data_IF_211642737568
#
_entry.id   IF_211642737568
#
_cell.length_a   1.000
_cell.length_b   1.000
_cell.length_c   1.000
_cell.angle_alpha   90.00
_cell.angle_beta   90.00
_cell.angle_gamma   90.00
#
_symmetry.space_group_name_H-M   'P 1'
#
loop_
_entity.id
_entity.type
_entity.pdbx_description
1 polymer ?
#
# COMPACT_ATOMS: atom_id res chain seq x y z
N UNK A 1 10.49 -20.21 -11.87
CA UNK A 1 9.40 -19.08 -11.58
C UNK A 1 10.11 -17.93 -11.49
N UNK A 2 9.59 -17.29 -12.43
CA UNK A 2 10.23 -15.40 -13.12
C UNK A 2 9.83 -14.64 -12.12
N UNK A 3 10.83 -14.13 -11.72
CA UNK A 3 10.68 -13.11 -10.21
C UNK A 3 10.78 -11.78 -11.64
N UNK A 4 9.88 -10.85 -11.56
CA UNK A 4 9.45 -9.67 -12.14
C UNK A 4 10.45 -8.74 -11.35
N UNK A 5 11.16 -8.04 -11.91
CA UNK A 5 11.64 -6.33 -11.99
C UNK A 5 10.66 -5.75 -11.80
N UNK A 6 10.83 -4.59 -10.75
CA UNK A 6 9.87 -3.77 -10.61
C UNK A 6 10.24 -2.64 -11.37
N UNK A 7 8.51 -2.01 -11.56
CA UNK A 7 8.80 -0.62 -12.68
C UNK A 7 9.51 0.16 -12.15
N UNK A 8 10.29 1.38 -12.42
CA UNK A 8 11.12 2.28 -12.25
C UNK A 8 10.17 3.48 -12.76
N UNK A 9 9.45 3.60 -13.43
CA UNK A 9 8.74 4.78 -14.43
C UNK A 9 7.19 4.77 -13.39
N UNK A 10 6.10 5.47 -13.98
CA UNK A 10 5.12 6.40 -13.70
C UNK A 10 4.66 4.74 -13.85
N UNK A 11 4.07 4.21 -12.62
CA UNK A 11 3.51 2.91 -12.11
C UNK A 11 1.80 3.57 -12.88
N UNK A 12 1.39 2.76 -13.87
CA UNK A 12 -0.07 3.12 -14.30
C UNK A 12 -1.08 2.01 -14.08
N UNK A 13 0.01 0.76 -13.29
CA UNK A 13 -1.00 -0.60 -12.93
C UNK A 13 -1.01 -1.08 -11.54
N UNK A 14 -1.87 -1.56 -11.07
CA UNK A 14 -1.50 -2.22 -9.57
C UNK A 14 -0.51 -3.38 -9.67
N UNK A 15 -0.13 -4.15 -8.72
CA UNK A 15 0.80 -5.27 -8.91
C UNK A 15 -0.22 -6.05 -8.16
N UNK A 16 -0.39 -7.30 -8.85
CA UNK A 16 -1.62 -8.38 -8.78
C UNK A 16 -1.71 -8.93 -6.88
N UNK A 17 -2.40 -9.50 -6.69
CA UNK A 17 -2.65 -10.54 -5.54
C UNK A 17 -1.51 -11.18 -5.57
N UNK A 18 -0.60 -11.71 -4.68
CA UNK A 18 -0.07 -13.15 -4.87
C UNK A 18 1.53 -13.17 -5.47
N UNK A 19 1.56 -12.11 -6.62
CA UNK A 19 2.88 -11.67 -7.32
C UNK A 19 3.94 -11.87 -6.77
N UNK A 20 5.33 -12.40 -7.01
CA UNK A 20 6.40 -12.18 -6.31
C UNK A 20 7.56 -11.50 -7.15
N UNK A 21 7.92 -10.58 -6.36
CA UNK A 21 9.15 -9.11 -7.12
C UNK A 21 9.85 -9.29 -6.12
N UNK A 22 11.19 -8.69 -6.73
CA UNK A 22 12.13 -8.77 -6.14
C UNK A 22 12.75 -7.27 -5.53
N UNK A 23 13.55 -7.12 -4.59
CA UNK A 23 13.63 -5.32 -4.27
C UNK A 23 14.78 -5.02 -5.46
N UNK A 24 14.64 -3.77 -5.43
CA UNK A 24 15.45 -2.89 -6.10
C UNK A 24 16.59 -2.84 -5.19
N UNK A 25 17.98 -3.59 -6.11
CA UNK A 25 18.86 -3.93 -5.46
C UNK A 25 19.22 -5.36 -4.92
N UNK A 26 17.59 -6.59 -5.04
CA UNK A 26 18.27 -8.29 -4.91
C UNK A 26 18.34 -8.22 -3.56
N UNK A 27 18.30 -8.01 -2.49
CA UNK A 27 18.16 -8.12 -1.23
C UNK A 27 17.25 -9.20 -0.62
N UNK A 28 15.76 -9.16 -0.93
CA UNK A 28 15.15 -9.63 -1.04
C UNK A 28 14.25 -10.12 -1.86
N UNK A 29 13.40 -10.99 -1.79
CA UNK A 29 12.26 -11.22 -2.42
C UNK A 29 10.96 -10.97 -1.71
N UNK A 30 9.79 -10.42 -2.74
CA UNK A 30 8.38 -10.45 -1.63
C UNK A 30 7.39 -10.48 -2.36
N UNK A 31 5.99 -11.38 -1.59
CA UNK A 31 5.08 -10.91 -2.38
C UNK A 31 3.74 -10.63 -1.88
N UNK A 32 3.05 -10.07 -3.34
CA UNK A 32 2.39 -9.21 -3.05
C UNK A 32 0.61 -9.59 -2.06
N UNK A 33 0.51 -9.13 -0.90
CA UNK A 33 -0.67 -9.18 -0.42
C UNK A 33 -2.30 -8.25 -0.71
N UNK A 34 -1.31 -7.21 -0.78
CA UNK A 34 -2.31 -6.34 -1.65
C UNK A 34 -1.86 -4.92 -1.08
N UNK A 35 -2.42 -3.58 -1.92
CA UNK A 35 -2.37 -2.23 -1.73
C UNK A 35 -2.97 -2.02 -0.67
N UNK A 36 -1.30 -1.02 0.46
CA UNK A 36 -1.90 -0.42 1.28
C UNK A 36 -1.67 0.97 1.34
N UNK A 37 -3.21 1.18 0.84
CA UNK A 37 -3.31 2.76 0.72
C UNK A 37 -4.63 3.00 0.38
N UNK A 38 -5.81 2.63 1.00
CA UNK A 38 -7.31 3.28 0.88
C UNK A 38 -7.17 4.20 2.25
N UNK A 39 -7.83 5.38 2.25
CA UNK A 39 -7.64 6.21 3.35
C UNK A 39 -9.02 6.04 4.10
N UNK A 40 -8.18 5.11 5.14
CA UNK A 40 -9.14 4.34 5.59
C UNK A 40 -10.38 5.79 6.87
N UNK A 41 -11.56 5.31 7.02
CA UNK A 41 -12.21 6.08 8.02
C UNK A 41 -12.39 5.58 9.53
N UNK A 42 -12.67 6.42 10.28
CA UNK A 42 -12.76 6.07 11.61
C UNK A 42 -13.59 4.35 12.21
N UNK A 43 -14.61 4.85 11.47
CA UNK A 43 -15.65 3.59 11.68
C UNK A 43 -15.30 2.31 10.98
N UNK A 44 -14.05 2.04 10.02
CA UNK A 44 -13.67 1.04 8.85
C UNK A 44 -12.27 0.56 10.24
N UNK A 45 -11.83 0.73 11.01
CA UNK A 45 -10.65 0.61 11.67
C UNK A 45 -11.03 -0.87 12.27
N UNK A 46 -10.60 -2.19 12.36
CA UNK A 46 -11.00 -3.29 13.10
C UNK A 46 -10.27 -3.05 14.44
N UNK A 47 -11.22 -3.59 15.58
CA UNK A 47 -11.34 -3.45 17.01
C UNK A 47 -10.95 -4.83 17.61
N UNK A 48 -9.47 -4.78 18.22
CA UNK A 48 -8.98 -3.44 18.77
C UNK A 48 -8.29 -2.85 18.17
N UNK A 49 -8.32 -1.17 18.01
CA UNK A 49 -7.82 -0.09 17.16
C UNK A 49 -5.91 -0.33 17.00
N UNK A 50 -5.71 0.28 16.10
CA UNK A 50 -4.42 0.55 15.68
C UNK A 50 -2.99 0.15 16.30
N UNK A 51 -2.76 -0.38 17.64
CA UNK A 51 -2.00 -0.19 18.73
C UNK A 51 -1.53 -2.11 18.41
N UNK A 52 -2.11 -2.86 18.22
CA UNK A 52 -1.52 -4.04 17.94
C UNK A 52 -1.00 -4.69 16.58
N UNK A 53 -1.45 -3.74 15.34
CA UNK A 53 -0.82 -4.09 14.62
C UNK A 53 0.35 -2.81 14.19
N UNK A 54 0.10 -1.55 14.05
CA UNK A 54 0.98 -0.69 14.03
C UNK A 54 1.35 -0.28 14.97
N UNK A 55 2.72 -0.57 15.22
CA UNK A 55 3.89 -0.27 16.52
C UNK A 55 3.99 1.34 17.07
N UNK A 56 3.00 2.60 16.44
CA UNK A 56 3.36 3.87 16.18
C UNK A 56 2.62 4.70 16.85
N UNK A 57 2.44 5.94 17.37
CA UNK A 57 1.69 6.65 18.22
C UNK A 57 0.11 6.55 17.54
N UNK A 58 -0.58 6.22 18.76
CA UNK A 58 -2.26 6.16 18.50
C UNK A 58 -2.66 7.48 17.60
N UNK A 59 -4.06 7.55 16.39
CA UNK A 59 -4.76 8.94 16.48
C UNK A 59 -5.83 9.29 17.27
N UNK A 60 -5.58 10.85 17.97
CA UNK A 60 -6.16 10.97 18.70
C UNK A 60 -7.81 10.91 18.57
N UNK A 61 -8.48 10.17 19.07
CA UNK A 61 -9.62 9.88 19.85
C UNK A 61 -10.75 10.96 19.22
N UNK A 62 -10.37 12.41 19.41
CA UNK A 62 -10.75 13.74 19.30
C UNK A 62 -11.11 14.15 17.91
N UNK A 63 -10.27 13.55 17.03
CA UNK A 63 -10.36 13.66 15.13
C UNK A 63 -11.53 13.02 14.89
N UNK A 64 -12.36 14.01 14.39
CA UNK A 64 -13.21 13.98 13.47
C UNK A 64 -13.11 14.02 11.94
N UNK A 65 -12.92 13.39 11.05
CA UNK A 65 -12.99 13.39 9.71
C UNK A 65 -11.30 12.90 9.32
N UNK A 66 -10.69 12.90 7.46
CA UNK A 66 -10.38 11.87 6.89
C UNK A 66 -9.02 11.50 7.61
N UNK A 67 -8.22 10.33 7.73
CA UNK A 67 -6.91 9.79 6.99
C UNK A 67 -5.51 9.44 8.17
N UNK A 68 -5.80 8.32 8.48
CA UNK A 68 -4.47 7.78 8.78
C UNK A 68 -3.47 7.45 7.47
N UNK A 69 -2.59 7.92 7.21
CA UNK A 69 -1.74 7.40 6.26
C UNK A 69 -0.16 6.75 6.87
N UNK A 70 -0.26 5.54 6.55
CA UNK A 70 0.98 4.92 7.29
C UNK A 70 2.41 5.64 7.04
N UNK A 71 2.16 5.93 5.37
CA UNK A 71 3.58 6.67 4.81
C UNK A 71 3.13 7.71 4.12
N UNK A 72 3.76 9.04 4.43
CA UNK A 72 3.35 9.98 3.70
C UNK A 72 3.81 10.15 2.55
N UNK A 73 5.09 9.11 1.89
CA UNK A 73 5.34 8.60 0.40
C UNK A 73 4.45 8.16 -0.16
N UNK A 74 3.58 7.38 0.66
CA UNK A 74 2.31 6.56 -0.18
C UNK A 74 1.32 7.81 -0.49
N UNK A 75 1.62 8.90 -0.71
CA UNK A 75 0.74 9.90 -1.68
C UNK A 75 1.69 10.24 -2.74
N UNK A 76 2.99 9.70 -3.31
CA UNK A 76 3.61 9.53 -4.64
C UNK A 76 3.96 8.27 -4.81
N UNK A 77 4.42 7.56 -3.88
CA UNK A 77 4.74 6.07 -4.41
C UNK A 77 3.83 5.18 -3.91
N UNK A 78 3.94 3.89 -4.70
CA UNK A 78 2.67 2.77 -4.38
C UNK A 78 3.53 1.91 -2.82
N UNK A 79 2.34 1.76 -2.18
CA UNK A 79 2.85 1.07 -0.87
C UNK A 79 1.68 -0.32 -0.74
N UNK A 80 2.40 -1.32 -0.44
CA UNK A 80 1.81 -3.00 -0.55
C UNK A 80 2.19 -3.57 0.82
N UNK A 81 1.13 -4.01 1.03
CA UNK A 81 1.32 -4.93 1.66
C UNK A 81 2.21 -6.52 1.37
N UNK A 82 2.88 -6.80 2.51
CA UNK A 82 3.82 -7.96 1.28
C UNK A 82 4.14 -8.91 2.26
N UNK A 83 4.56 -10.10 2.01
CA UNK A 83 5.33 -11.20 2.72
C UNK A 83 7.30 -10.73 2.22
N UNK A 84 7.86 -10.74 3.22
CA UNK A 84 9.06 -10.71 2.86
C UNK A 84 9.77 -12.54 2.33
N UNK A 85 10.15 -13.01 1.48
CA UNK A 85 10.28 -14.17 1.39
C UNK A 85 11.75 -14.55 1.21
N UNK A 86 12.61 -14.85 2.39
CA UNK A 86 14.22 -15.40 2.07
C UNK A 86 14.18 -16.43 2.49
N UNK A 87 15.52 -16.99 1.67
CA UNK A 87 15.42 -18.22 1.90
C UNK A 87 16.11 -18.97 3.43
N UNK A 88 15.33 -19.66 4.01
CA UNK A 88 15.61 -20.77 5.28
C UNK A 88 15.14 -19.36 6.68
N UNK A 89 14.06 -18.71 6.08
CA UNK A 89 13.54 -17.74 7.52
C UNK A 89 12.19 -17.50 7.23
N UNK A 90 11.54 -17.56 8.11
CA UNK A 90 10.19 -17.81 7.72
C UNK A 90 9.51 -16.40 7.15
N UNK A 91 8.30 -16.54 6.35
CA UNK A 91 7.80 -15.31 5.81
C UNK A 91 7.55 -14.21 6.62
N UNK A 92 8.21 -13.25 6.58
CA UNK A 92 7.40 -11.99 7.64
C UNK A 92 6.65 -11.02 6.61
N UNK A 93 5.48 -10.89 7.60
CA UNK A 93 4.38 -9.59 6.54
C UNK A 93 4.73 -7.91 7.17
N UNK A 94 5.18 -7.14 6.05
CA UNK A 94 5.24 -5.81 6.28
C UNK A 94 4.40 -5.06 5.01
N UNK A 95 4.96 -3.36 5.33
CA UNK A 95 4.44 -2.65 4.25
C UNK A 95 5.94 -2.22 3.92
N UNK A 96 6.02 -2.32 2.30
CA UNK A 96 6.84 -1.54 1.43
C UNK A 96 6.44 -0.76 0.88
N UNK A 97 7.11 0.19 0.77
CA UNK A 97 6.67 1.69 0.28
C UNK A 97 8.05 1.71 -0.85
N UNK A 98 7.17 1.47 -2.63
CA UNK A 98 8.16 1.50 -3.77
C UNK A 98 8.76 2.96 -4.03
N UNK A 99 9.65 3.19 -3.12
CA UNK A 99 10.09 4.70 -3.01
C UNK A 99 10.72 5.32 -4.48
N UNK A 100 11.51 4.19 -5.34
CA UNK A 100 11.72 4.66 -6.72
C UNK A 100 11.11 4.46 -7.82
N UNK A 101 9.87 4.13 -7.37
CA UNK A 101 8.42 3.70 -8.70
C UNK A 101 7.91 4.96 -8.11
N UNK A 102 6.70 5.86 -9.13
CA UNK A 102 6.01 6.93 -8.84
C UNK A 102 4.52 6.48 -9.35
N UNK A 103 3.52 7.18 -8.88
CA UNK A 103 2.11 6.31 -9.10
C UNK A 103 2.22 7.54 -10.20
N UNK A 104 1.25 7.19 -11.33
CA UNK A 104 0.82 8.66 -12.77
C UNK A 104 -0.64 9.29 -11.84
N UNK A 105 -0.95 9.87 -12.17
CA UNK A 105 -2.00 10.86 -11.54
C UNK A 105 -3.35 10.16 -11.55
N UNK A 106 -3.83 9.29 -12.18
CA UNK A 106 -4.84 8.19 -12.47
C UNK A 106 -5.18 7.30 -11.70
N UNK A 107 -3.63 6.66 -11.33
CA UNK A 107 -3.49 5.78 -10.20
C UNK A 107 -3.14 6.52 -8.95
N UNK A 108 -2.92 7.60 -8.11
CA UNK A 108 -2.43 8.33 -7.54
C UNK A 108 -3.83 9.09 -7.08
N UNK A 109 -4.54 8.86 -8.01
CA UNK A 109 -5.91 9.51 -7.68
C UNK A 109 -7.03 7.99 -7.04
N UNK A 110 -6.73 6.77 -7.66
CA UNK A 110 -7.82 5.90 -6.95
C UNK A 110 -6.56 5.45 -5.36
N UNK A 111 -5.57 5.62 -5.43
CA UNK A 111 -4.63 5.41 -4.52
C UNK A 111 -4.17 5.92 -3.16
N UNK A 112 -4.77 7.55 -3.70
CA UNK A 112 -4.53 8.51 -2.71
C UNK A 112 -5.15 10.12 -3.29
N UNK A 113 -6.69 9.95 -3.04
CA UNK A 113 -7.35 11.37 -3.29
C UNK A 113 -7.91 11.72 -2.08
N UNK A 114 -7.92 13.20 -1.78
CA UNK A 114 -8.52 14.40 -1.00
C UNK A 114 -9.85 14.24 -1.14
N UNK A 115 -10.55 13.79 -2.67
CA UNK A 115 -11.89 13.97 -3.09
C UNK A 115 -12.77 12.88 -2.12
N UNK A 116 -13.89 13.26 -1.93
CA UNK A 116 -14.64 13.15 -1.66
C UNK A 116 -15.05 11.55 -2.58
N UNK A 117 -15.17 11.36 -4.18
CA UNK A 117 -15.62 10.67 -4.85
C UNK A 117 -14.73 9.49 -4.51
N UNK A 118 -13.39 9.71 -4.31
CA UNK A 118 -12.28 8.14 -4.19
C UNK A 118 -13.09 7.00 -2.70
N UNK A 119 -14.29 7.74 -2.23
CA UNK A 119 -14.49 7.13 -0.92
C UNK A 119 -16.19 6.25 -1.66
N UNK A 120 -16.26 6.43 -2.85
CA UNK A 120 -17.66 5.28 -3.22
C UNK A 120 -17.21 4.21 -3.66
N UNK A 121 -18.09 3.13 -3.09
CA UNK A 121 -17.91 1.93 -2.87
C UNK A 121 -17.64 1.02 -4.17
N UNK A 122 -18.06 1.81 -5.17
CA UNK A 122 -17.99 1.12 -6.42
C UNK A 122 -16.08 1.74 -6.70
N UNK A 123 -15.32 2.29 -6.65
CA UNK A 123 -14.35 2.84 -6.74
C UNK A 123 -13.18 1.47 -6.18
N UNK A 124 -13.33 0.25 -6.00
CA UNK A 124 -12.94 -0.74 -5.73
C UNK A 124 -11.31 -1.26 -6.89
N UNK A 125 -11.07 -0.48 -7.72
CA UNK A 125 -10.28 -0.82 -8.52
C UNK A 125 -9.67 0.98 -9.62
N UNK A 126 -8.74 0.91 -9.44
CA UNK A 126 -7.90 2.25 -10.59
C UNK A 126 -8.57 1.94 -11.91
N UNK A 127 -9.61 2.80 -12.36
CA UNK A 127 -9.65 2.95 -13.87
C UNK A 127 -8.70 2.82 -14.92
N UNK A 128 -8.11 1.70 -15.92
CA UNK A 128 -7.77 1.75 -16.69
C UNK A 128 -8.22 2.87 -17.52
N UNK A 129 -6.90 4.11 -18.06
CA UNK A 129 -7.28 5.46 -19.06
C UNK A 129 -7.37 4.32 -20.10
#
# INVERSE_FOLDING_TARGET
MISEVLPTDKVQDLLDHGSIHSSIGGQFSFRVLGPCCRLYDREELPWPCCRLSWRSKEPSWRRIGKRLVADIAAQKCPSYSVEIIQPGVKPTKTILTLFASRLDTNIQEWWYSKHPRSRDISNIAPQSS
#
